data_IF_219842165911
#
_entry.id   IF_219842165911
#
_cell.length_a   1.000
_cell.length_b   1.000
_cell.length_c   1.000
_cell.angle_alpha   90.00
_cell.angle_beta   90.00
_cell.angle_gamma   90.00
#
_symmetry.space_group_name_H-M   'P 1'
#
loop_
_entity.id
_entity.type
_entity.pdbx_description
1 polymer ?
#
# COMPACT_ATOMS: atom_id res chain seq x y z
N UNK A 1 -66.28 20.87 16.15
CA UNK A 1 -65.17 21.62 16.72
C UNK A 1 -63.79 20.73 16.92
N UNK A 2 -62.57 20.79 16.33
CA UNK A 2 -61.59 21.19 16.66
C UNK A 2 -60.85 19.80 17.14
N UNK A 3 -60.39 18.67 16.46
CA UNK A 3 -58.46 18.70 17.02
C UNK A 3 -57.85 18.02 15.86
N UNK A 4 -57.15 18.67 14.90
CA UNK A 4 -56.17 18.20 14.45
C UNK A 4 -55.00 18.01 14.83
N UNK A 5 -54.69 17.53 15.57
CA UNK A 5 -52.68 17.06 16.76
C UNK A 5 -52.63 17.16 14.91
N UNK A 6 -51.16 18.00 14.64
CA UNK A 6 -50.29 18.22 14.32
C UNK A 6 -48.95 17.68 15.26
N UNK A 7 -48.54 16.03 14.63
CA UNK A 7 -47.55 15.53 14.59
C UNK A 7 -46.29 16.74 14.52
N UNK A 8 -45.05 16.99 15.25
CA UNK A 8 -44.08 17.92 14.30
C UNK A 8 -42.75 16.62 13.50
N UNK A 9 -42.65 17.22 12.61
CA UNK A 9 -41.58 16.71 11.79
C UNK A 9 -40.45 16.47 12.43
N UNK A 10 -40.07 15.52 13.11
CA UNK A 10 -38.36 15.66 12.92
C UNK A 10 -37.77 15.83 12.23
N UNK A 11 -37.75 16.56 11.31
CA UNK A 11 -36.23 16.97 10.41
C UNK A 11 -35.05 16.37 11.31
N UNK A 12 -34.30 15.40 10.84
CA UNK A 12 -33.26 14.81 10.96
C UNK A 12 -32.16 15.87 10.66
N UNK A 13 -31.86 17.32 11.68
CA UNK A 13 -30.55 18.00 11.43
C UNK A 13 -29.49 17.57 10.94
N UNK A 14 -29.08 18.08 9.95
CA UNK A 14 -28.31 17.47 9.81
C UNK A 14 -27.50 18.46 10.09
N UNK A 15 -26.03 18.18 11.09
CA UNK A 15 -25.48 19.75 11.51
C UNK A 15 -24.81 20.47 10.64
N UNK A 16 -25.05 21.18 10.22
CA UNK A 16 -24.37 22.25 9.39
C UNK A 16 -22.79 22.12 9.47
N UNK A 17 -22.30 21.51 8.45
CA UNK A 17 -20.43 21.40 8.87
C UNK A 17 -20.03 22.65 9.24
N UNK A 18 -18.68 22.25 10.36
CA UNK A 18 -18.72 23.52 11.20
C UNK A 18 -17.25 24.11 10.12
N UNK A 19 -17.17 25.73 10.74
CA UNK A 19 -16.49 26.45 9.46
C UNK A 19 -14.97 25.76 9.09
N UNK A 20 -14.74 25.20 10.19
CA UNK A 20 -13.28 24.88 10.18
C UNK A 20 -13.08 23.19 9.08
N UNK A 21 -14.75 22.38 8.84
CA UNK A 21 -14.63 21.64 8.25
C UNK A 21 -14.91 22.12 6.79
N UNK A 22 -15.58 23.02 6.40
CA UNK A 22 -16.03 24.05 4.98
C UNK A 22 -14.67 24.17 4.48
N UNK A 23 -13.77 24.89 5.13
CA UNK A 23 -12.43 25.65 4.88
C UNK A 23 -11.60 24.36 4.55
N UNK A 24 -11.16 23.53 4.85
CA UNK A 24 -10.60 22.34 5.43
C UNK A 24 -11.22 21.52 3.86
N UNK A 25 -12.14 21.45 3.10
CA UNK A 25 -12.30 20.73 2.11
C UNK A 25 -12.61 22.03 1.20
N UNK A 26 -12.82 23.04 1.36
CA UNK A 26 -12.08 24.17 0.08
C UNK A 26 -10.63 23.69 -0.46
N UNK A 27 -10.15 23.72 0.87
CA UNK A 27 -8.28 23.84 0.53
C UNK A 27 -8.43 22.35 -0.17
N UNK A 28 -9.00 21.50 -0.11
CA UNK A 28 -8.55 19.74 -0.75
C UNK A 28 -8.96 20.02 -2.23
N UNK A 29 -9.94 20.62 -2.16
CA UNK A 29 -11.20 20.85 -3.51
C UNK A 29 -9.61 21.21 -4.31
N UNK A 30 -9.18 22.69 -4.15
CA UNK A 30 -8.42 24.03 -4.66
C UNK A 30 -7.06 23.09 -4.76
N UNK A 31 -6.49 22.06 -4.28
CA UNK A 31 -5.26 21.58 -4.05
C UNK A 31 -4.85 20.56 -5.08
N UNK A 32 -3.92 20.99 -6.04
CA UNK A 32 -3.29 20.31 -7.20
C UNK A 32 -2.17 20.08 -6.71
N UNK A 33 -0.99 19.40 -8.05
CA UNK A 33 0.61 18.83 -7.92
C UNK A 33 1.21 20.62 -8.39
N UNK A 34 0.01 21.21 -9.14
CA UNK A 34 1.24 22.47 -9.15
C UNK A 34 0.90 23.95 -7.95
N UNK A 35 0.34 23.81 -7.13
CA UNK A 35 -0.10 24.71 -6.39
C UNK A 35 0.12 24.44 -4.77
N UNK A 36 0.71 23.51 -4.61
CA UNK A 36 1.49 22.29 -3.11
C UNK A 36 1.85 23.62 -2.53
N UNK A 37 2.85 24.96 -2.58
CA UNK A 37 3.40 25.53 -1.58
C UNK A 37 2.55 26.52 -1.08
N UNK A 38 1.27 27.00 -1.97
CA UNK A 38 -0.27 28.02 -1.99
C UNK A 38 -0.55 26.74 -0.48
N UNK A 39 -0.95 25.60 -1.06
CA UNK A 39 -1.78 24.66 0.10
C UNK A 39 -1.22 24.57 1.46
N UNK A 40 -0.05 24.74 1.43
CA UNK A 40 0.50 24.35 2.52
C UNK A 40 0.81 25.74 3.65
N UNK A 41 0.91 26.74 2.54
CA UNK A 41 0.42 27.92 3.16
C UNK A 41 -0.73 28.50 3.90
N UNK A 42 -1.90 27.77 3.37
CA UNK A 42 -3.36 27.99 3.96
C UNK A 42 -3.39 27.44 4.90
N UNK A 43 -2.82 25.62 5.11
CA UNK A 43 -2.73 25.45 5.92
C UNK A 43 -2.51 25.68 7.26
N UNK A 44 -1.64 26.09 6.89
CA UNK A 44 -0.18 26.60 8.08
C UNK A 44 -1.01 28.00 8.66
N UNK A 45 -2.17 28.85 7.73
CA UNK A 45 -2.77 29.37 8.35
C UNK A 45 -3.87 29.37 9.58
N UNK A 46 -4.55 28.18 9.14
CA UNK A 46 -5.63 27.12 9.68
C UNK A 46 -5.60 26.78 11.07
N UNK A 47 -4.18 26.24 10.74
CA UNK A 47 -2.94 25.87 12.12
C UNK A 47 -2.78 26.84 13.05
N UNK A 48 -2.68 28.11 12.65
CA UNK A 48 -2.55 29.34 13.48
C UNK A 48 -3.85 29.40 14.08
N UNK A 49 -4.40 29.68 13.89
CA UNK A 49 -6.07 29.46 14.47
C UNK A 49 -6.61 28.57 15.03
N UNK A 50 -6.66 27.31 14.96
CA UNK A 50 -6.45 26.27 15.37
C UNK A 50 -5.12 25.12 15.67
N UNK A 51 -4.07 25.66 16.36
CA UNK A 51 -3.06 24.87 16.78
C UNK A 51 -3.41 23.28 17.47
N UNK A 52 -2.89 22.22 16.86
CA UNK A 52 -3.21 21.12 16.80
C UNK A 52 -4.40 20.34 16.50
N UNK A 53 -4.96 20.89 15.72
CA UNK A 53 -6.09 20.52 15.13
C UNK A 53 -5.34 18.93 13.75
N UNK A 54 -5.87 17.85 14.69
CA UNK A 54 -5.70 16.58 13.72
C UNK A 54 -5.42 16.44 12.31
N UNK A 55 -6.96 16.91 11.76
CA UNK A 55 -7.39 17.11 10.32
C UNK A 55 -6.37 18.07 9.54
N UNK A 56 -5.77 18.65 9.94
CA UNK A 56 -5.34 19.99 9.68
C UNK A 56 -3.72 19.80 9.29
N UNK A 57 -3.59 19.20 10.37
CA UNK A 57 -1.97 18.40 10.44
C UNK A 57 -1.83 17.14 9.37
N UNK A 58 -3.03 15.95 9.26
CA UNK A 58 -2.89 15.59 8.23
C UNK A 58 -3.24 16.14 7.50
N UNK A 59 -3.56 16.96 6.73
CA UNK A 59 -4.21 17.36 5.47
C UNK A 59 -2.53 18.37 5.20
N UNK A 60 -2.20 18.52 5.77
CA UNK A 60 -0.67 19.44 5.75
C UNK A 60 0.79 18.55 5.29
N UNK A 61 0.43 17.29 6.64
CA UNK A 61 1.64 16.47 6.36
C UNK A 61 1.65 15.76 5.31
N UNK A 62 0.24 14.91 4.59
CA UNK A 62 0.51 14.93 3.14
C UNK A 62 0.66 15.51 2.76
N UNK A 63 0.76 16.83 2.39
CA UNK A 63 0.72 17.84 1.32
C UNK A 63 2.51 17.79 1.11
N UNK A 64 2.80 18.26 2.24
CA UNK A 64 4.45 17.97 2.67
C UNK A 64 5.27 16.92 1.51
N UNK A 65 4.66 15.40 2.19
CA UNK A 65 5.08 14.24 1.80
C UNK A 65 4.55 13.82 0.25
N UNK A 66 3.35 14.81 -0.57
CA UNK A 66 3.71 14.59 -1.87
C UNK A 66 4.61 15.82 -2.32
N UNK A 67 4.42 16.95 -1.63
CA UNK A 67 5.87 17.83 -2.01
C UNK A 67 7.49 17.32 -1.78
N UNK A 68 7.43 16.69 -1.22
CA UNK A 68 9.32 16.23 -1.03
C UNK A 68 9.68 16.59 0.20
N UNK A 69 8.89 17.34 0.99
CA UNK A 69 9.19 17.74 2.09
C UNK A 69 9.61 17.15 3.41
N UNK A 70 10.09 15.76 2.93
CA UNK A 70 9.73 14.63 4.25
C UNK A 70 9.93 15.26 5.60
N UNK A 71 10.67 15.98 5.52
CA UNK A 71 10.79 16.02 7.22
C UNK A 71 9.88 17.08 8.16
N UNK A 72 9.24 18.07 7.09
CA UNK A 72 7.89 18.73 7.64
C UNK A 72 6.43 17.79 7.80
N UNK A 73 6.83 17.05 6.93
CA UNK A 73 5.51 15.97 6.74
C UNK A 73 5.57 15.45 8.31
N UNK A 74 6.86 14.46 8.18
CA UNK A 74 7.13 13.48 9.17
C UNK A 74 6.48 14.41 10.87
N UNK A 75 6.61 15.84 11.40
CA UNK A 75 6.98 16.28 12.44
C UNK A 75 5.06 16.54 12.52
N UNK A 76 4.56 17.10 11.52
CA UNK A 76 3.38 16.96 11.20
C UNK A 76 2.17 15.39 11.55
N UNK A 77 2.87 14.40 11.23
CA UNK A 77 2.04 13.31 10.87
C UNK A 77 2.31 12.65 12.25
N UNK A 78 3.51 12.79 12.88
CA UNK A 78 4.00 12.29 14.32
C UNK A 78 3.11 12.90 15.01
N UNK A 79 3.17 13.93 14.73
CA UNK A 79 2.09 15.03 15.96
C UNK A 79 0.75 14.65 16.07
N UNK A 80 0.25 13.85 15.00
CA UNK A 80 -1.38 13.66 14.79
C UNK A 80 -1.07 12.11 15.36
N UNK A 81 -0.44 10.95 14.93
CA UNK A 81 -0.28 10.07 15.74
C UNK A 81 0.08 9.94 17.13
N UNK A 82 0.87 11.12 18.01
CA UNK A 82 0.81 11.41 19.07
C UNK A 82 -0.29 11.39 19.96
N UNK A 83 -1.28 12.44 19.48
CA UNK A 83 -1.77 12.72 19.86
C UNK A 83 -3.82 12.22 20.00
N UNK A 84 -3.40 11.27 18.98
CA UNK A 84 -4.43 10.37 18.51
C UNK A 84 -3.93 9.27 18.22
N UNK A 85 -3.84 8.18 18.57
CA UNK A 85 -2.79 7.35 18.37
C UNK A 85 -3.86 5.71 17.99
N UNK A 86 -5.12 5.95 17.71
CA UNK A 86 -6.44 5.57 16.96
C UNK A 86 -6.68 5.87 15.59
N UNK A 87 -5.62 7.38 15.02
CA UNK A 87 -6.37 7.80 13.88
C UNK A 87 -5.80 7.16 12.83
N UNK A 88 -6.33 5.93 12.46
CA UNK A 88 -5.96 4.60 11.09
C UNK A 88 -5.47 5.86 10.08
N UNK A 89 -6.21 6.93 8.93
CA UNK A 89 -5.70 7.96 8.14
C UNK A 89 -4.09 8.47 8.53
N UNK A 90 -4.04 9.02 9.69
CA UNK A 90 -2.44 9.34 9.86
C UNK A 90 -1.42 8.40 10.27
N UNK A 91 -1.67 7.07 10.24
CA UNK A 91 -0.95 6.07 9.88
C UNK A 91 -0.28 5.71 8.82
N UNK A 92 -1.72 5.45 8.07
CA UNK A 92 -1.75 5.19 6.53
C UNK A 92 -0.75 6.59 5.90
N UNK A 93 -0.92 7.88 6.31
CA UNK A 93 -0.01 8.76 5.80
C UNK A 93 1.63 8.86 6.41
N UNK A 94 1.37 8.75 7.23
CA UNK A 94 2.86 8.25 8.10
C UNK A 94 3.69 7.55 7.49
N UNK A 95 3.67 6.11 6.85
CA UNK A 95 3.69 4.99 6.44
C UNK A 95 3.56 5.44 4.88
N UNK A 96 3.23 5.78 4.34
CA UNK A 96 3.40 6.47 2.63
C UNK A 96 4.72 7.39 2.94
N UNK A 97 4.49 8.45 3.39
CA UNK A 97 6.05 9.25 3.71
C UNK A 97 6.85 8.64 3.77
N UNK A 98 7.20 7.49 5.07
CA UNK A 98 8.52 7.13 4.96
C UNK A 98 8.57 6.12 3.70
N UNK A 99 7.78 5.38 3.41
CA UNK A 99 7.89 4.56 2.16
C UNK A 99 8.60 5.69 0.75
N UNK A 100 8.13 6.70 0.73
CA UNK A 100 8.62 7.52 -0.56
C UNK A 100 9.67 8.51 -0.05
N UNK A 101 10.67 8.22 1.22
CA UNK A 101 11.24 8.79 1.46
C UNK A 101 12.12 7.65 1.88
N UNK A 102 12.48 6.90 1.60
CA UNK A 102 12.79 5.55 0.88
C UNK A 102 13.34 4.54 2.46
N UNK A 103 12.26 4.60 3.56
CA UNK A 103 12.50 4.37 5.11
C UNK A 103 11.91 2.98 5.19
N UNK A 104 12.30 1.82 4.40
CA UNK A 104 11.22 0.70 4.39
C UNK A 104 10.84 0.20 5.83
N UNK A 105 11.93 0.13 6.61
CA UNK A 105 11.24 -0.09 8.34
C UNK A 105 10.31 0.74 8.95
N UNK A 106 10.20 2.10 8.73
CA UNK A 106 10.06 2.71 9.47
C UNK A 106 8.18 2.72 8.81
N UNK A 107 8.32 2.19 7.43
CA UNK A 107 7.12 2.22 6.69
C UNK A 107 6.43 1.33 7.29
N UNK A 108 7.07 0.14 7.00
CA UNK A 108 6.68 -1.19 7.66
C UNK A 108 5.46 -1.13 9.48
N UNK A 109 6.33 -0.89 10.23
CA UNK A 109 6.01 -0.33 11.39
C UNK A 109 4.84 0.86 11.43
N UNK A 110 4.82 2.30 10.78
CA UNK A 110 3.39 2.83 10.59
C UNK A 110 2.49 1.76 9.78
N UNK A 111 2.52 1.39 8.72
CA UNK A 111 1.35 0.47 8.11
C UNK A 111 1.10 -1.14 8.90
N UNK A 112 1.54 -1.55 10.10
CA UNK A 112 1.31 -2.48 11.13
C UNK A 112 0.13 -1.70 11.86
N UNK A 113 0.85 -0.49 12.59
CA UNK A 113 -0.26 0.16 13.40
C UNK A 113 -1.84 0.72 12.38
N UNK A 114 -1.64 0.94 11.37
CA UNK A 114 -2.81 0.90 9.89
C UNK A 114 -2.99 -0.82 10.16
N UNK A 115 -2.85 -1.56 10.00
CA UNK A 115 -3.29 -2.93 9.40
C UNK A 115 -3.76 -3.18 11.03
N UNK A 116 -3.48 -3.10 12.29
CA UNK A 116 -4.00 -2.89 13.40
C UNK A 116 -5.83 -2.65 14.02
N UNK A 117 -5.82 -0.78 13.19
CA UNK A 117 -6.73 -0.22 13.39
C UNK A 117 -7.42 -0.81 12.24
N UNK A 118 -7.53 -1.21 11.26
CA UNK A 118 -8.26 -0.84 10.01
C UNK A 118 -7.86 -2.78 9.40
N UNK A 119 -8.20 -3.64 10.56
CA UNK A 119 -7.72 -4.99 10.16
C UNK A 119 -8.10 -5.31 8.93
N UNK A 120 -9.51 -5.45 8.30
CA UNK A 120 -10.40 -5.20 6.89
C UNK A 120 -10.24 -4.11 5.94
N UNK A 121 -9.08 -3.30 5.77
CA UNK A 121 -8.93 -2.67 4.88
C UNK A 121 -8.01 -3.50 4.00
N UNK A 122 -8.14 -3.85 2.95
CA UNK A 122 -6.66 -4.37 1.73
C UNK A 122 -6.03 -3.45 1.48
N UNK A 123 -5.91 -1.85 1.41
CA UNK A 123 -4.97 -1.05 1.30
C UNK A 123 -4.29 -1.05 2.40
N UNK A 124 -4.42 -1.12 3.55
CA UNK A 124 -3.35 -0.90 4.66
C UNK A 124 -2.38 -2.97 4.44
N UNK A 125 -3.03 -3.94 4.12
CA UNK A 125 -2.25 -4.94 3.80
C UNK A 125 -1.23 -4.86 2.72
N UNK A 126 -2.04 -4.32 1.59
CA UNK A 126 -1.19 -3.75 0.30
C UNK A 126 0.20 -3.11 0.57
N UNK A 127 -0.21 -2.33 1.99
CA UNK A 127 0.51 -0.89 1.75
C UNK A 127 1.81 -1.86 2.70
N UNK A 128 1.64 -2.40 3.87
CA UNK A 128 2.62 -2.82 4.43
C UNK A 128 2.94 -4.18 4.13
N UNK A 129 2.73 -4.65 2.57
CA UNK A 129 3.22 -5.64 2.00
C UNK A 129 4.36 -5.36 0.80
N UNK A 130 3.96 -4.00 0.57
CA UNK A 130 5.23 -3.26 -0.67
C UNK A 130 6.05 -2.96 0.31
N UNK A 131 6.02 -2.58 2.06
CA UNK A 131 7.21 -2.26 2.54
C UNK A 131 8.16 -3.19 2.88
N UNK A 132 7.56 -4.59 3.66
CA UNK A 132 8.21 -5.62 3.66
C UNK A 132 8.91 -6.29 3.03
N UNK A 133 8.04 -6.13 1.50
CA UNK A 133 8.82 -6.54 -0.15
C UNK A 133 9.96 -5.85 -0.44
N UNK A 134 10.09 -4.59 0.03
CA UNK A 134 11.42 -3.42 0.14
C UNK A 134 12.21 -3.85 1.18
N UNK A 135 12.14 -4.35 2.19
CA UNK A 135 12.86 -5.19 3.22
C UNK A 135 13.43 -6.55 2.94
N UNK A 136 13.06 -6.78 2.01
CA UNK A 136 13.36 -8.34 1.49
C UNK A 136 12.94 -9.52 1.89
N UNK A 137 11.72 -9.17 2.99
CA UNK A 137 10.44 -10.05 4.04
C UNK A 137 9.56 -10.17 2.68
N UNK A 138 9.97 -11.16 1.95
CA UNK A 138 9.15 -11.69 0.85
C UNK A 138 7.95 -12.55 0.79
N UNK A 139 8.18 -13.58 2.02
CA UNK A 139 7.03 -14.16 2.71
C UNK A 139 6.41 -13.76 3.43
N UNK A 140 6.63 -12.80 3.77
CA UNK A 140 5.58 -11.68 4.67
C UNK A 140 5.06 -10.90 3.74
N UNK A 141 5.50 -10.14 3.05
CA UNK A 141 4.80 -9.36 1.86
C UNK A 141 3.67 -10.50 1.22
N UNK A 142 4.48 -12.14 1.10
CA UNK A 142 3.26 -12.51 0.40
C UNK A 142 1.86 -12.78 1.04
N UNK A 143 1.84 -13.17 2.23
CA UNK A 143 1.07 -13.06 2.97
C UNK A 143 0.00 -11.87 3.08
N UNK A 144 0.39 -10.53 3.39
CA UNK A 144 -0.05 -9.42 3.04
C UNK A 144 -0.58 -9.46 2.12
N UNK A 145 -0.34 -9.78 0.67
CA UNK A 145 -1.20 -10.07 -0.09
C UNK A 145 -2.13 -11.10 -0.85
N UNK A 146 -1.53 -11.98 0.12
CA UNK A 146 -3.07 -12.80 0.28
C UNK A 146 -4.19 -12.59 0.78
N UNK A 147 -3.98 -11.76 2.24
CA UNK A 147 -4.69 -11.34 2.91
C UNK A 147 -5.39 -10.53 1.75
N UNK A 148 -4.94 -9.25 1.46
CA UNK A 148 -5.80 -8.32 0.80
C UNK A 148 -6.59 -8.85 -0.63
N UNK A 149 -6.48 -9.92 -0.94
CA UNK A 149 -6.90 -10.70 -2.04
C UNK A 149 -8.36 -11.80 -1.07
N UNK A 150 -7.81 -11.87 0.19
CA UNK A 150 -9.44 -12.42 0.70
C UNK A 150 -10.26 -11.64 1.58
N UNK A 151 -10.13 -9.84 1.12
CA UNK A 151 -10.05 -8.69 1.82
C UNK A 151 -11.41 -8.28 0.71
N UNK A 152 -11.07 -9.05 -0.61
CA UNK A 152 -11.72 -8.06 -1.98
C UNK A 152 -10.85 -7.52 -2.72
N UNK A 153 -9.68 -6.75 -2.05
CA UNK A 153 -8.78 -6.20 -3.16
C UNK A 153 -9.19 -6.70 -5.03
N UNK A 154 -8.24 -5.87 -5.67
CA UNK A 154 -8.28 -6.08 -7.16
C UNK A 154 -7.77 -6.97 -7.65
N UNK A 155 -8.35 -8.35 -8.18
CA UNK A 155 -7.11 -9.58 -8.64
C UNK A 155 -6.47 -9.16 -9.58
N UNK A 156 -6.69 -8.49 -9.99
CA UNK A 156 -5.07 -8.05 -11.32
C UNK A 156 -4.14 -7.24 -10.73
N UNK A 157 -4.16 -6.09 -9.60
CA UNK A 157 -3.46 -5.60 -8.96
C UNK A 157 -2.57 -6.59 -7.50
N UNK A 158 -3.85 -7.55 -7.23
CA UNK A 158 -2.69 -8.98 -6.66
C UNK A 158 -1.93 -9.60 -7.12
N UNK A 159 -1.92 -9.76 -8.68
CA UNK A 159 -1.22 -10.70 -9.51
C UNK A 159 -0.25 -9.81 -9.99
N UNK A 160 -0.43 -8.72 -9.92
CA UNK A 160 0.90 -8.05 -9.97
C UNK A 160 2.32 -8.21 -8.94
N UNK A 161 1.21 -7.39 -7.93
CA UNK A 161 1.82 -7.23 -6.55
C UNK A 161 2.86 -8.84 -6.35
N UNK A 162 1.85 -9.82 -6.71
CA UNK A 162 2.42 -11.34 -6.13
C UNK A 162 3.34 -11.61 -7.23
N UNK A 163 3.58 -10.97 -8.58
CA UNK A 163 4.82 -11.31 -9.56
C UNK A 163 5.82 -10.28 -9.22
N UNK A 164 5.64 -9.76 -8.71
CA UNK A 164 6.76 -8.69 -8.49
C UNK A 164 7.73 -9.16 -7.24
N UNK A 165 6.97 -10.23 -6.54
CA UNK A 165 7.72 -11.26 -5.32
C UNK A 165 8.44 -11.92 -5.81
N UNK A 166 8.27 -12.78 -7.44
CA UNK A 166 9.04 -13.46 -7.97
C UNK A 166 10.88 -12.92 -7.97
N UNK A 167 11.91 -13.32 -7.74
CA UNK A 167 13.25 -12.82 -7.96
C UNK A 167 12.97 -12.62 -9.66
N UNK A 168 13.50 -11.97 -10.24
CA UNK A 168 13.73 -11.67 -11.27
C UNK A 168 14.91 -12.58 -11.80
N UNK A 169 13.94 -13.54 -12.44
CA UNK A 169 14.93 -14.62 -13.33
C UNK A 169 16.27 -13.76 -13.97
N UNK A 170 17.57 -13.85 -13.10
CA UNK A 170 18.38 -13.62 -13.83
C UNK A 170 18.19 -14.41 -15.27
N UNK A 171 18.30 -13.70 -16.66
CA UNK A 171 18.34 -14.33 -17.85
C UNK A 171 18.68 -15.48 -17.92
N UNK A 172 17.90 -16.42 -18.24
CA UNK A 172 18.45 -17.87 -18.05
C UNK A 172 19.82 -18.39 -18.58
N UNK A 173 20.10 -16.85 -20.01
CA UNK A 173 21.57 -17.14 -20.71
C UNK A 173 22.44 -16.90 -20.13
N UNK A 174 22.57 -16.08 -18.40
CA UNK A 174 23.56 -15.87 -17.51
C UNK A 174 23.98 -16.80 -16.86
N UNK A 175 23.80 -18.47 -16.72
CA UNK A 175 24.14 -19.63 -16.36
C UNK A 175 24.74 -20.09 -17.37
N UNK A 176 26.46 -19.61 -17.50
CA UNK A 176 27.61 -20.25 -17.40
C UNK A 176 27.69 -20.83 -18.97
N UNK A 177 28.53 -20.45 -19.46
CA UNK A 177 29.31 -20.86 -20.89
C UNK A 177 29.81 -22.40 -21.02
N UNK A 178 29.39 -23.27 -19.79
CA UNK A 178 29.49 -24.47 -19.51
C UNK A 178 28.54 -24.97 -19.22
N UNK A 179 26.94 -24.96 -19.86
CA UNK A 179 26.15 -25.92 -20.31
C UNK A 179 25.90 -26.93 -19.70
N UNK A 180 24.44 -26.32 -18.86
CA UNK A 180 23.62 -27.23 -17.86
C UNK A 180 22.17 -27.45 -18.51
N UNK A 181 22.03 -28.88 -18.77
CA UNK A 181 20.60 -28.73 -19.86
C UNK A 181 20.15 -29.17 -18.96
N UNK A 182 19.12 -28.30 -18.59
CA UNK A 182 17.26 -29.03 -17.98
C UNK A 182 16.85 -30.06 -18.79
N UNK A 183 17.07 -31.25 -17.81
CA UNK A 183 16.53 -32.43 -18.50
C UNK A 183 15.31 -32.53 -17.83
N UNK A 184 13.99 -32.45 -17.98
CA UNK A 184 13.07 -32.41 -17.54
C UNK A 184 12.26 -33.70 -18.20
N UNK A 185 12.58 -34.85 -17.55
CA UNK A 185 11.61 -36.25 -17.11
C UNK A 185 10.66 -36.22 -17.44
N UNK A 186 9.78 -35.92 -18.62
CA UNK A 186 8.32 -36.56 -18.60
C UNK A 186 8.49 -38.15 -18.17
N UNK A 187 8.25 -38.60 -17.58
CA UNK A 187 8.27 -40.10 -17.45
C UNK A 187 7.16 -40.39 -18.36
N UNK A 188 6.71 -40.72 -19.66
CA UNK A 188 6.07 -41.75 -20.63
C UNK A 188 6.42 -42.77 -20.79
N UNK A 189 6.33 -44.18 -19.73
CA UNK A 189 6.08 -45.62 -20.46
C UNK A 189 5.91 -45.45 -21.71
N UNK A 190 6.71 -46.01 -22.53
CA UNK A 190 6.21 -47.12 -23.28
C UNK A 190 7.48 -47.93 -24.31
N UNK A 191 6.87 -49.07 -24.46
CA UNK A 191 7.45 -50.18 -25.52
C UNK A 191 9.38 -50.11 -25.74
N UNK A 192 9.86 -51.13 -25.25
CA UNK A 192 11.41 -52.22 -25.63
C UNK A 192 11.35 -51.69 -26.98
N UNK A 193 12.58 -52.03 -27.47
CA UNK A 193 13.04 -51.73 -29.02
C UNK A 193 14.39 -52.13 -28.74
N UNK A 194 14.27 -53.81 -28.45
CA UNK A 194 15.69 -54.06 -28.77
C UNK A 194 16.79 -54.02 -30.34
N UNK A 195 17.63 -53.14 -30.63
CA UNK A 195 18.61 -53.13 -32.29
C UNK A 195 20.08 -53.46 -31.59
N UNK A 196 20.14 -54.93 -31.49
CA UNK A 196 21.37 -55.45 -31.61
C UNK A 196 21.77 -56.12 -32.59
N UNK A 197 22.66 -54.84 -33.41
CA UNK A 197 23.59 -55.43 -34.30
C UNK A 197 25.09 -55.24 -33.95
N UNK A 198 25.58 -56.67 -34.10
CA UNK A 198 27.10 -56.68 -33.98
C UNK A 198 27.53 -56.79 -35.18
N UNK A 199 28.38 -56.50 -35.46
CA UNK A 199 29.34 -55.57 -36.67
C UNK A 199 30.82 -57.20 -36.11
N UNK A 200 31.03 -58.00 -36.88
CA UNK A 200 31.95 -59.13 -37.36
C UNK A 200 33.63 -58.35 -36.88
N UNK A 201 34.30 -59.14 -36.56
CA UNK A 201 35.52 -59.68 -37.63
C UNK A 201 36.13 -60.83 -36.70
N UNK A 202 36.08 -62.08 -37.61
CA UNK A 202 37.12 -62.69 -37.43
C UNK A 202 38.85 -62.65 -37.24
N UNK A 203 39.57 -63.73 -37.42
CA UNK A 203 40.75 -63.88 -37.43
C UNK A 203 41.51 -63.96 -36.27
N UNK A 204 42.52 -64.85 -35.44
CA UNK A 204 42.94 -66.37 -36.09
C UNK A 204 42.82 -67.64 -35.14
#
# INVERSE_FOLDING_TARGET
>A
MLALAALPLLASAQEAPDALSVQLTQIREQSDANNRAATIARYSALLAEHPGNGDVLLARGRTYAWDGQYAAAEADLQQVVTNSPTYADAWSALGDMYRWSDRPQQAADAYTRWVELAPQDPAAHIARGRALRSLGQIAAARADFDTAATLGADPKEIAELRTSLLPRMANPDAVAADGYRWGASVGWDHTRFSGGGRAGTTTT
#
